data_IF_513550580384
#
_entry.id   IF_513550580384
#
_cell.length_a   1.000
_cell.length_b   1.000
_cell.length_c   1.000
_cell.angle_alpha   90.00
_cell.angle_beta   90.00
_cell.angle_gamma   90.00
#
_symmetry.space_group_name_H-M   'P 1'
#
loop_
_entity.id
_entity.type
_entity.pdbx_description
1 polymer ?
#
# COMPACT_ATOMS: atom_id res chain seq x y z
N UNK A 1 29.31 1.06 -16.20
CA UNK A 1 28.71 2.51 -14.55
C UNK A 1 30.21 1.80 -13.60
N UNK A 2 30.74 2.53 -13.16
CA UNK A 2 31.86 2.16 -12.14
C UNK A 2 30.56 2.19 -11.11
N UNK A 3 30.93 1.10 -10.08
CA UNK A 3 30.53 0.83 -8.76
C UNK A 3 31.58 1.01 -7.66
N UNK A 4 31.24 2.08 -6.79
CA UNK A 4 32.41 2.12 -5.44
C UNK A 4 32.41 1.22 -4.97
N UNK A 5 33.20 0.64 -3.50
CA UNK A 5 32.99 0.08 -2.66
C UNK A 5 32.02 -0.03 -1.84
N UNK A 6 31.60 1.23 -1.48
CA UNK A 6 30.31 1.14 -0.87
C UNK A 6 28.81 0.76 -1.78
N UNK A 7 28.80 0.48 -2.72
CA UNK A 7 28.18 0.52 -3.39
C UNK A 7 27.74 1.34 -4.60
N UNK A 8 28.04 2.82 -4.55
CA UNK A 8 27.57 3.96 -4.97
C UNK A 8 28.02 3.93 -6.58
N UNK A 9 27.00 4.10 -7.26
CA UNK A 9 26.95 3.93 -8.75
C UNK A 9 27.57 5.43 -9.66
N UNK A 10 28.58 5.69 -9.79
CA UNK A 10 28.90 6.76 -10.65
C UNK A 10 28.61 6.87 -12.05
N UNK A 11 27.43 7.80 -12.27
CA UNK A 11 26.74 7.28 -14.12
C UNK A 11 27.94 8.20 -15.09
N UNK A 12 28.05 7.47 -15.78
CA UNK A 12 29.01 8.54 -17.34
C UNK A 12 27.38 9.62 -17.43
N UNK A 13 28.20 10.88 -17.76
CA UNK A 13 27.07 11.57 -18.28
C UNK A 13 27.03 12.07 -20.51
N UNK A 14 26.22 11.98 -20.31
CA UNK A 14 26.33 11.92 -21.90
C UNK A 14 26.85 14.10 -22.19
N UNK A 15 27.74 14.00 -23.00
CA UNK A 15 28.15 15.24 -23.37
C UNK A 15 28.00 15.92 -24.53
N UNK A 16 27.57 15.28 -25.42
CA UNK A 16 27.09 15.93 -26.61
C UNK A 16 25.75 15.49 -27.37
N UNK A 17 24.73 15.90 -27.65
CA UNK A 17 23.79 14.97 -28.63
C UNK A 17 23.99 15.71 -30.27
N UNK A 18 24.28 14.12 -30.65
CA UNK A 18 24.26 14.35 -32.36
C UNK A 18 23.39 13.93 -32.75
N UNK A 19 22.58 15.44 -33.41
CA UNK A 19 20.94 15.38 -33.81
C UNK A 19 21.04 14.16 -34.99
N UNK A 20 21.81 14.66 -35.73
CA UNK A 20 22.12 13.94 -37.42
C UNK A 20 21.84 12.35 -37.16
N UNK A 21 22.96 12.13 -36.09
CA UNK A 21 22.89 10.70 -36.40
C UNK A 21 22.13 9.87 -35.34
N UNK A 22 21.44 10.69 -33.97
CA UNK A 22 20.74 10.22 -33.43
C UNK A 22 21.15 9.42 -32.33
N UNK A 23 22.42 10.15 -31.85
CA UNK A 23 23.37 9.38 -31.24
C UNK A 23 23.90 10.43 -30.03
N UNK A 24 24.02 10.08 -28.64
CA UNK A 24 25.16 11.24 -27.98
C UNK A 24 26.77 10.65 -27.98
N UNK A 25 27.24 11.46 -27.48
CA UNK A 25 28.36 11.13 -26.72
C UNK A 25 28.67 11.46 -25.24
N UNK A 26 29.76 10.23 -24.52
CA UNK A 26 29.63 10.18 -23.15
C UNK A 26 31.12 9.66 -23.06
N UNK A 27 31.48 10.16 -21.51
CA UNK A 27 32.80 9.67 -20.84
C UNK A 27 32.13 8.53 -19.98
N UNK A 28 33.38 7.91 -19.85
CA UNK A 28 33.48 6.93 -18.58
C UNK A 28 34.17 7.53 -17.18
N UNK A 29 33.56 7.43 -16.18
CA UNK A 29 34.11 8.50 -14.93
C UNK A 29 35.47 7.17 -14.36
N UNK A 30 35.27 6.30 -14.49
CA UNK A 30 36.63 5.13 -14.20
C UNK A 30 37.59 4.98 -14.76
N UNK A 31 37.48 5.10 -16.28
CA UNK A 31 39.12 4.98 -17.31
C UNK A 31 38.75 6.11 -18.13
N UNK A 32 38.46 6.44 -18.13
CA UNK A 32 38.48 8.14 -19.24
C UNK A 32 37.77 7.44 -20.51
N UNK A 33 37.41 6.50 -21.01
CA UNK A 33 36.85 6.18 -22.44
C UNK A 33 35.53 7.10 -22.72
N UNK A 34 36.20 7.61 -23.88
CA UNK A 34 34.84 8.19 -24.69
C UNK A 34 34.30 7.46 -25.46
N UNK A 35 32.83 7.20 -25.91
CA UNK A 35 32.11 6.47 -26.79
C UNK A 35 30.67 7.37 -27.25
N UNK A 36 30.55 6.79 -28.27
CA UNK A 36 29.52 7.11 -28.95
C UNK A 36 27.88 5.96 -29.01
N UNK A 37 26.88 6.67 -28.41
CA UNK A 37 25.97 5.24 -28.56
C UNK A 37 24.24 6.17 -29.22
N UNK A 38 23.94 4.96 -29.73
CA UNK A 38 22.47 5.28 -30.10
C UNK A 38 21.61 5.79 -29.31
N UNK A 39 20.82 6.68 -29.38
CA UNK A 39 19.47 6.87 -28.27
C UNK A 39 18.82 5.57 -28.48
N UNK A 40 18.77 4.56 -29.28
CA UNK A 40 17.56 3.56 -29.38
C UNK A 40 18.65 2.34 -28.72
N UNK A 41 19.61 2.67 -28.24
CA UNK A 41 20.33 1.30 -27.56
C UNK A 41 19.79 0.85 -26.54
N UNK A 42 19.00 1.41 -25.98
CA UNK A 42 18.27 1.28 -23.97
C UNK A 42 19.27 0.96 -23.32
N UNK A 43 20.34 2.04 -23.25
CA UNK A 43 21.58 2.29 -22.46
C UNK A 43 21.51 3.45 -22.37
N UNK A 44 20.77 4.21 -22.31
CA UNK A 44 20.09 5.50 -21.76
C UNK A 44 19.07 5.94 -21.41
N UNK A 45 19.21 6.78 -19.53
CA UNK A 45 18.47 6.88 -19.00
C UNK A 45 18.35 8.63 -18.90
N UNK A 46 17.01 8.69 -19.10
CA UNK A 46 16.78 9.96 -18.73
C UNK A 46 16.99 10.43 -17.15
N UNK A 47 16.75 11.72 -17.12
CA UNK A 47 17.18 12.45 -15.80
C UNK A 47 15.30 12.06 -15.09
N UNK A 48 15.28 11.54 -13.40
CA UNK A 48 14.18 11.52 -13.41
C UNK A 48 13.07 12.31 -13.49
N UNK A 49 13.65 13.43 -13.19
CA UNK A 49 12.55 15.00 -13.27
C UNK A 49 12.04 15.40 -14.96
N UNK A 50 12.74 14.36 -15.72
CA UNK A 50 12.02 14.38 -17.44
C UNK A 50 11.25 13.13 -17.77
N UNK A 51 12.14 11.83 -17.06
CA UNK A 51 11.71 10.36 -17.50
C UNK A 51 10.21 10.51 -16.65
N UNK A 52 9.89 11.06 -15.10
CA UNK A 52 8.58 10.98 -14.71
C UNK A 52 7.25 11.28 -15.66
N UNK A 53 7.80 12.74 -16.10
CA UNK A 53 6.79 13.56 -17.27
C UNK A 53 6.55 13.07 -18.36
N UNK A 54 7.47 12.29 -18.93
CA UNK A 54 7.69 11.42 -20.44
C UNK A 54 6.77 10.46 -19.92
N UNK A 55 6.64 9.57 -19.03
CA UNK A 55 6.13 8.59 -19.28
C UNK A 55 4.88 8.95 -18.94
N UNK A 56 4.29 10.10 -17.98
CA UNK A 56 2.96 10.39 -18.15
C UNK A 56 2.39 10.77 -19.11
N UNK A 57 2.91 11.44 -20.42
CA UNK A 57 2.33 11.70 -21.37
C UNK A 57 2.12 10.44 -22.23
N UNK A 58 3.41 9.87 -22.29
CA UNK A 58 3.14 8.21 -22.84
C UNK A 58 1.98 7.30 -22.61
N UNK A 59 2.04 7.50 -21.30
CA UNK A 59 0.87 6.30 -20.63
C UNK A 59 -0.43 6.96 -20.74
N UNK A 60 -0.62 8.90 -20.98
CA UNK A 60 -1.83 9.47 -20.57
C UNK A 60 -2.51 9.19 -19.00
N UNK A 61 -1.50 9.13 -18.20
CA UNK A 61 -1.85 9.04 -16.89
C UNK A 61 -2.57 10.13 -16.29
N UNK A 62 -3.91 9.84 -15.87
CA UNK A 62 -4.86 10.47 -15.27
C UNK A 62 -4.98 11.13 -14.11
N UNK A 63 -4.51 9.88 -13.21
CA UNK A 63 -3.86 10.02 -12.30
C UNK A 63 -3.02 9.58 -11.60
N UNK A 64 -1.83 10.26 -10.45
CA UNK A 64 -0.73 9.36 -9.71
C UNK A 64 -0.40 10.53 -8.65
N UNK A 65 -0.74 9.48 -7.63
CA UNK A 65 -0.63 10.18 -6.37
C UNK A 65 1.34 9.77 -5.64
N UNK A 66 1.37 10.90 -5.17
CA UNK A 66 2.59 11.32 -4.76
C UNK A 66 3.44 11.61 -3.46
N UNK A 67 4.15 11.26 -2.64
CA UNK A 67 4.21 11.81 -1.44
C UNK A 67 4.52 12.96 -0.94
N UNK A 68 4.25 13.46 -0.27
CA UNK A 68 3.96 15.11 0.64
C UNK A 68 5.12 16.11 -0.52
N UNK A 69 6.79 14.84 -0.28
CA UNK A 69 7.94 15.58 -0.60
C UNK A 69 7.86 15.80 -2.48
N UNK A 70 7.32 15.05 -3.00
CA UNK A 70 7.73 15.52 -4.36
C UNK A 70 6.20 16.64 -4.71
N UNK A 71 5.24 16.80 -4.07
CA UNK A 71 4.06 17.32 -4.34
C UNK A 71 4.33 18.67 -3.52
N UNK A 72 5.79 19.41 -2.68
CA UNK A 72 5.65 21.02 -2.31
C UNK A 72 5.23 21.74 -3.25
N UNK A 73 5.02 23.06 -3.33
CA UNK A 73 5.13 24.51 -4.12
C UNK A 73 6.31 24.40 -4.89
N UNK A 74 6.74 24.06 -6.14
CA UNK A 74 8.12 24.36 -6.82
C UNK A 74 8.41 23.01 -7.01
N UNK A 75 8.09 22.13 -6.18
CA UNK A 75 8.47 20.78 -5.93
C UNK A 75 8.49 19.91 -7.43
N UNK A 76 8.88 18.44 -7.41
CA UNK A 76 8.92 17.56 -8.53
C UNK A 76 7.84 17.04 -9.16
N UNK A 77 7.01 17.39 -8.97
CA UNK A 77 5.26 17.12 -9.81
C UNK A 77 5.15 18.56 -10.06
N UNK A 78 5.28 19.07 -9.58
CA UNK A 78 4.63 20.82 -10.13
C UNK A 78 5.94 21.42 -11.17
N UNK A 79 6.92 21.10 -11.40
CA UNK A 79 7.83 21.08 -12.53
C UNK A 79 7.83 20.08 -13.46
N UNK A 80 7.23 18.37 -12.90
CA UNK A 80 6.48 17.68 -13.69
C UNK A 80 5.64 17.64 -15.08
N UNK A 81 4.30 19.02 -14.21
CA UNK A 81 3.45 19.05 -14.99
C UNK A 81 3.78 20.26 -16.05
N UNK A 82 4.82 21.00 -15.46
CA UNK A 82 4.97 22.42 -16.81
C UNK A 82 5.78 21.37 -17.41
N UNK A 83 6.94 20.03 -17.54
CA UNK A 83 7.43 20.02 -18.74
C UNK A 83 6.48 19.26 -19.67
N UNK A 84 5.19 18.45 -19.13
CA UNK A 84 4.58 17.80 -19.82
C UNK A 84 3.82 18.73 -20.58
N UNK A 85 3.38 19.88 -20.12
CA UNK A 85 2.70 21.18 -20.88
C UNK A 85 3.64 21.19 -22.58
N UNK A 86 4.50 21.59 -21.83
CA UNK A 86 5.55 22.57 -22.68
C UNK A 86 6.08 21.45 -23.76
N UNK A 87 6.81 20.50 -23.13
CA UNK A 87 7.37 19.33 -23.62
C UNK A 87 6.60 18.33 -24.66
N UNK A 88 5.33 17.85 -24.38
CA UNK A 88 4.80 16.80 -24.43
C UNK A 88 3.23 17.37 -25.03
N UNK A 89 2.39 18.23 -25.05
CA UNK A 89 1.65 19.10 -24.99
C UNK A 89 0.53 18.22 -24.73
N UNK A 90 0.67 18.30 -23.28
CA UNK A 90 -0.26 17.06 -22.26
C UNK A 90 -0.48 17.96 -21.18
N UNK A 91 -1.31 17.64 -20.67
CA UNK A 91 -1.94 18.55 -19.34
C UNK A 91 -1.04 18.17 -17.91
N UNK A 92 -1.17 16.91 -18.35
CA UNK A 92 -0.19 16.01 -16.97
C UNK A 92 -1.56 15.39 -15.80
N UNK A 93 -1.50 14.56 -14.74
CA UNK A 93 -1.84 14.07 -14.06
C UNK A 93 -2.83 14.63 -13.00
N UNK A 94 -4.02 14.42 -12.58
CA UNK A 94 -3.99 15.32 -11.60
C UNK A 94 -3.28 14.21 -10.61
N UNK A 95 -2.96 15.85 -9.47
CA UNK A 95 -1.63 15.81 -8.56
C UNK A 95 -2.58 15.43 -7.17
N UNK A 96 -2.71 14.41 -6.60
CA UNK A 96 -3.08 13.64 -5.06
C UNK A 96 -1.48 13.50 -4.11
N UNK A 97 -1.56 14.62 -3.12
CA UNK A 97 -0.34 14.16 -2.26
C UNK A 97 -0.95 13.51 -0.99
N UNK A 98 -0.21 12.66 -0.79
CA UNK A 98 -0.23 11.57 0.50
C UNK A 98 0.86 11.81 1.72
N UNK A 99 0.55 11.82 2.96
CA UNK A 99 1.21 12.05 4.20
C UNK A 99 1.62 10.35 4.19
N UNK A 100 2.81 10.76 5.76
CA UNK A 100 3.27 9.48 6.17
C UNK A 100 2.56 8.67 6.52
N UNK A 101 3.25 7.39 6.36
CA UNK A 101 2.33 6.17 7.42
C UNK A 101 3.21 5.80 8.04
N UNK A 102 3.41 6.38 9.40
CA UNK A 102 4.06 5.95 10.49
C UNK A 102 3.91 4.87 11.11
N UNK A 103 4.98 4.33 12.61
CA UNK A 103 4.83 3.46 13.33
C UNK A 103 4.72 3.95 14.74
N UNK A 104 3.63 4.17 15.40
CA UNK A 104 3.17 5.10 16.36
C UNK A 104 3.83 6.54 16.17
N UNK A 105 4.65 6.68 16.69
CA UNK A 105 5.19 8.36 16.20
C UNK A 105 6.45 8.61 16.13
N UNK A 106 6.94 7.59 15.06
CA UNK A 106 8.39 7.24 14.32
C UNK A 106 8.21 7.19 13.06
N UNK A 107 8.55 7.90 12.34
CA UNK A 107 8.60 8.13 11.11
C UNK A 107 9.38 6.59 10.93
N UNK A 108 8.58 5.66 9.35
CA UNK A 108 9.28 4.28 9.26
C UNK A 108 10.82 4.63 8.46
N UNK A 109 12.09 4.10 9.12
CA UNK A 109 13.51 4.18 8.67
C UNK A 109 14.37 3.03 8.70
N UNK A 110 14.24 2.77 6.96
CA UNK A 110 15.12 1.43 6.49
C UNK A 110 16.71 1.24 6.95
N UNK A 111 17.27 2.51 7.46
CA UNK A 111 18.21 2.16 7.78
C UNK A 111 18.60 2.78 9.60
N UNK A 112 17.39 2.44 10.11
CA UNK A 112 16.93 2.39 11.77
C UNK A 112 16.35 1.14 12.49
N UNK A 113 16.11 -0.27 11.56
CA UNK A 113 15.28 -1.22 11.70
C UNK A 113 13.91 -0.63 11.86
N UNK A 114 13.56 0.28 11.91
CA UNK A 114 12.16 0.93 12.50
C UNK A 114 10.65 1.14 11.02
N UNK A 115 11.12 -0.51 10.87
CA UNK A 115 10.36 -0.65 9.61
C UNK A 115 8.89 -1.73 10.07
N UNK A 116 7.81 -1.44 9.58
CA UNK A 116 7.15 -2.19 9.23
C UNK A 116 6.33 -2.79 8.42
N UNK A 117 6.61 -4.09 7.91
CA UNK A 117 6.57 -4.29 6.68
C UNK A 117 4.87 -4.83 6.02
N UNK A 118 4.49 -5.14 4.79
CA UNK A 118 2.99 -5.46 4.28
C UNK A 118 2.99 -6.71 5.15
N UNK A 119 4.15 -8.04 4.82
CA UNK A 119 4.31 -8.83 5.03
C UNK A 119 4.24 -9.11 6.58
N UNK A 120 4.96 -8.64 7.73
CA UNK A 120 5.00 -8.51 8.66
C UNK A 120 3.80 -8.26 9.14
N UNK A 121 2.58 -7.35 8.70
CA UNK A 121 1.38 -6.77 8.62
C UNK A 121 0.49 -8.31 8.81
N UNK A 122 0.64 -8.92 7.62
CA UNK A 122 -0.43 -10.10 7.47
C UNK A 122 0.09 -11.57 8.14
N UNK A 123 1.19 -11.05 8.83
CA UNK A 123 1.24 -12.52 10.56
C UNK A 123 0.27 -12.16 11.12
N UNK A 124 -0.38 -10.95 11.71
CA UNK A 124 -0.92 -10.22 13.02
C UNK A 124 -2.59 -10.03 12.51
N UNK A 125 -2.72 -9.49 11.05
CA UNK A 125 -4.03 -9.07 10.70
C UNK A 125 -4.10 -9.34 9.24
N UNK A 126 -5.53 -9.21 9.51
CA UNK A 126 -6.52 -9.09 7.86
C UNK A 126 -6.11 -8.08 6.81
N UNK A 127 -5.43 -8.08 5.37
CA UNK A 127 -5.63 -7.17 4.49
C UNK A 127 -5.91 -6.19 4.46
N UNK A 128 -7.93 -6.61 4.60
CA UNK A 128 -9.01 -5.90 4.57
C UNK A 128 -9.18 -5.05 5.28
N UNK A 129 -8.23 -4.74 6.92
CA UNK A 129 -8.17 -3.84 7.93
C UNK A 129 -7.46 -2.88 7.43
N UNK A 130 -6.04 -3.74 6.93
CA UNK A 130 -5.25 -2.34 6.43
C UNK A 130 -5.71 -1.09 5.68
N UNK A 131 -6.45 -1.84 4.55
CA UNK A 131 -6.91 -0.98 3.12
C UNK A 131 -7.80 -0.18 4.08
N UNK A 132 -8.35 -0.50 4.87
CA UNK A 132 -9.68 0.19 5.78
C UNK A 132 -9.08 1.08 6.48
N UNK A 133 -8.00 1.00 6.78
CA UNK A 133 -6.82 2.31 8.05
C UNK A 133 -6.66 3.18 6.61
N UNK A 134 -6.14 2.87 5.30
CA UNK A 134 -5.71 3.76 4.68
C UNK A 134 -7.01 4.37 3.98
N UNK A 135 -8.04 4.02 3.67
CA UNK A 135 -9.13 4.32 2.60
C UNK A 135 -9.79 5.56 3.69
N UNK A 136 -10.14 4.76 5.05
CA UNK A 136 -10.67 6.26 5.72
C UNK A 136 -10.28 6.92 5.98
N UNK A 137 -8.82 7.07 5.92
CA UNK A 137 -7.78 8.58 6.24
C UNK A 137 -7.60 9.22 4.92
N UNK A 138 -7.85 10.95 5.32
CA UNK A 138 -7.87 12.27 4.29
C UNK A 138 -6.13 11.21 3.63
N UNK A 139 -6.01 11.43 2.82
CA UNK A 139 -4.18 11.22 2.45
C UNK A 139 -3.74 12.45 3.01
N UNK A 140 -4.05 13.58 3.28
CA UNK A 140 -3.28 14.84 3.53
C UNK A 140 -3.09 14.79 4.95
N UNK A 141 -3.42 13.52 5.72
CA UNK A 141 -3.51 13.19 7.34
C UNK A 141 -2.03 12.06 7.40
N UNK A 142 -1.33 12.36 8.40
CA UNK A 142 -0.58 11.36 8.72
C UNK A 142 -1.52 9.75 9.36
N UNK A 143 -0.91 8.92 8.98
CA UNK A 143 -1.29 7.62 9.81
C UNK A 143 -0.46 7.09 10.65
N UNK A 144 -0.75 6.81 11.82
CA UNK A 144 0.22 6.95 12.96
C UNK A 144 -0.19 4.76 13.48
N UNK A 145 0.14 4.32 12.91
CA UNK A 145 -0.18 2.89 12.99
C UNK A 145 0.57 2.15 14.23
N UNK A 146 -0.55 1.57 14.87
CA UNK A 146 0.25 1.01 16.01
C UNK A 146 -0.47 -0.49 16.31
N UNK A 147 0.20 -1.24 16.39
CA UNK A 147 -0.06 -2.94 16.90
C UNK A 147 -1.15 -3.03 17.73
N UNK A 148 -1.04 -2.31 18.85
CA UNK A 148 -2.00 -2.20 19.92
C UNK A 148 -3.05 -1.97 19.80
N UNK A 149 -3.07 -1.29 18.45
CA UNK A 149 -4.86 -0.71 17.80
C UNK A 149 -5.69 -1.75 17.00
N UNK A 150 -4.79 -2.97 16.75
CA UNK A 150 -5.42 -3.79 15.79
C UNK A 150 -6.61 -4.38 16.16
N UNK A 151 -6.75 -4.39 17.87
CA UNK A 151 -8.08 -4.94 17.97
C UNK A 151 -9.35 -3.98 17.32
N UNK A 152 -9.46 -2.56 17.98
CA UNK A 152 -9.83 -1.49 17.63
C UNK A 152 -9.89 -0.84 16.28
N UNK A 153 -9.30 -1.65 14.90
CA UNK A 153 -9.65 -1.78 13.60
C UNK A 153 -10.49 -2.59 13.08
N UNK A 154 -10.26 -3.80 13.60
CA UNK A 154 -10.62 -4.85 13.38
C UNK A 154 -12.34 -4.22 13.56
N UNK A 155 -13.08 -3.96 14.86
CA UNK A 155 -14.24 -3.04 15.19
C UNK A 155 -14.41 -2.32 14.36
N UNK A 156 -13.81 -1.69 13.79
CA UNK A 156 -14.19 -0.49 12.86
C UNK A 156 -14.60 -1.53 11.59
N UNK A 157 -13.86 -2.33 11.19
CA UNK A 157 -14.03 -3.03 10.48
C UNK A 157 -15.29 -3.86 10.02
N UNK A 158 -15.58 -4.50 11.18
CA UNK A 158 -16.57 -5.36 11.40
C UNK A 158 -18.04 -4.71 11.60
N UNK A 159 -18.05 -3.43 11.89
CA UNK A 159 -19.14 -2.16 12.05
C UNK A 159 -19.51 -1.87 10.85
N UNK A 160 -17.95 -1.21 9.72
CA UNK A 160 -18.17 -1.09 8.50
C UNK A 160 -18.91 -2.48 7.37
N UNK A 161 -18.51 -3.08 7.74
CA UNK A 161 -19.45 -4.87 6.78
C UNK A 161 -20.69 -4.79 7.71
N UNK A 162 -20.92 -5.07 8.90
CA UNK A 162 -22.56 -4.87 9.08
C UNK A 162 -23.34 -3.98 8.74
N UNK A 163 -23.02 -2.30 8.87
CA UNK A 163 -23.01 -1.26 8.54
C UNK A 163 -23.52 -1.11 6.54
N UNK A 164 -22.79 -2.20 5.80
CA UNK A 164 -23.14 -2.17 4.27
C UNK A 164 -23.92 -3.25 4.12
N UNK A 165 -23.61 -4.44 4.52
CA UNK A 165 -25.04 -5.81 4.35
C UNK A 165 -26.28 -5.45 4.98
N UNK A 166 -26.38 -4.49 6.39
CA UNK A 166 -28.12 -3.94 6.51
C UNK A 166 -28.28 -2.87 5.46
N UNK A 167 -27.74 -1.87 5.18
CA UNK A 167 -28.22 -0.85 3.84
C UNK A 167 -28.70 -1.68 2.68
N UNK A 168 -27.97 -2.98 2.01
CA UNK A 168 -28.54 -3.54 1.12
C UNK A 168 -29.84 -4.29 0.97
N UNK A 169 -29.85 -5.09 2.56
CA UNK A 169 -31.29 -5.58 2.74
C UNK A 169 -32.13 -4.87 2.97
N UNK A 170 -32.02 -3.50 2.52
CA UNK A 170 -32.95 -2.04 2.58
C UNK A 170 -33.56 -1.62 3.99
N UNK A 171 -31.87 -1.15 4.79
CA UNK A 171 -32.29 -0.41 6.24
C UNK A 171 -32.34 0.97 5.64
N UNK A 172 -32.16 2.57 6.23
CA UNK A 172 -31.96 3.34 6.01
C UNK A 172 -30.76 3.99 5.32
N UNK A 173 -30.54 3.96 4.21
CA UNK A 173 -29.28 4.55 3.80
C UNK A 173 -29.16 5.87 3.95
N UNK A 174 -28.78 6.53 5.58
CA UNK A 174 -27.93 7.56 6.05
C UNK A 174 -27.05 7.88 5.10
N UNK A 175 -26.46 9.23 4.77
CA UNK A 175 -25.17 9.79 4.29
C UNK A 175 -23.99 9.05 4.80
N UNK A 176 -23.80 8.13 4.88
CA UNK A 176 -22.43 7.21 5.83
C UNK A 176 -21.69 6.99 4.28
N UNK A 177 -20.65 7.56 4.50
CA UNK A 177 -19.36 7.02 4.03
C UNK A 177 -18.99 6.36 4.04
N UNK A 178 -18.89 4.95 4.92
CA UNK A 178 -18.33 3.66 5.24
C UNK A 178 -19.18 3.04 4.18
N UNK A 179 -20.35 2.89 3.60
CA UNK A 179 -20.59 2.43 2.66
C UNK A 179 -20.46 2.35 1.20
N UNK A 180 -19.65 3.28 1.35
CA UNK A 180 -18.47 3.12 0.12
C UNK A 180 -17.12 2.68 0.25
N UNK A 181 -16.53 2.50 1.29
CA UNK A 181 -15.60 2.72 1.52
C UNK A 181 -14.96 0.73 1.56
N UNK A 182 -16.30 0.37 1.73
CA UNK A 182 -16.33 -1.50 2.47
C UNK A 182 -15.85 -2.09 1.13
N UNK A 183 -16.29 -1.75 0.10
CA UNK A 183 -16.38 -2.34 -1.49
C UNK A 183 -15.01 -2.35 -1.77
N UNK A 184 -14.13 -0.52 -1.91
CA UNK A 184 -13.07 -0.42 -1.54
C UNK A 184 -12.04 -1.05 -1.18
N UNK A 185 -12.12 -1.71 0.01
CA UNK A 185 -11.76 -2.88 0.90
C UNK A 185 -11.68 -4.22 0.62
N UNK A 186 -12.53 -4.64 -0.71
CA UNK A 186 -12.48 -5.86 -0.92
C UNK A 186 -11.43 -5.97 -2.61
N UNK A 187 -11.30 -7.08 -2.42
CA UNK A 187 -10.25 -7.45 -3.87
C UNK A 187 -10.98 -8.80 -4.68
N UNK A 188 -12.03 -9.16 -4.36
CA UNK A 188 -12.93 -10.02 -4.94
C UNK A 188 -14.84 -9.67 -4.66
N UNK A 189 -15.27 -10.51 -5.28
CA UNK A 189 -16.26 -10.05 -5.50
C UNK A 189 -17.18 -10.03 -3.86
N UNK A 190 -18.37 -9.05 -3.78
CA UNK A 190 -18.56 -9.39 -2.05
C UNK A 190 -19.87 -10.74 -2.20
N UNK A 191 -19.52 -11.01 -1.40
CA UNK A 191 -20.48 -12.09 -1.12
C UNK A 191 -22.16 -11.48 -0.67
N UNK A 192 -23.12 -11.88 -1.65
CA UNK A 192 -24.71 -11.25 -1.38
C UNK A 192 -25.12 -11.56 0.49
N UNK A 193 -24.51 -12.04 1.12
CA UNK A 193 -24.74 -12.43 2.66
C UNK A 193 -23.04 -11.86 3.31
N UNK A 194 -23.16 -11.52 4.41
CA UNK A 194 -22.03 -11.12 5.66
C UNK A 194 -21.59 -12.38 5.90
N UNK A 195 -19.74 -12.81 5.64
CA UNK A 195 -19.11 -13.79 6.45
C UNK A 195 -19.91 -13.84 8.22
N UNK A 196 -19.67 -15.25 8.84
CA UNK A 196 -19.27 -15.56 10.23
C UNK A 196 -18.19 -14.62 10.39
N UNK A 197 -17.91 -13.83 11.19
CA UNK A 197 -16.56 -13.68 11.89
C UNK A 197 -16.19 -13.48 13.38
N UNK A 198 -15.28 -14.32 14.16
CA UNK A 198 -14.95 -14.50 15.20
C UNK A 198 -14.39 -12.83 15.86
N UNK A 199 -15.11 -12.40 16.54
CA UNK A 199 -14.58 -10.95 17.02
C UNK A 199 -12.65 -11.14 17.65
N UNK A 200 -12.56 -10.00 16.98
CA UNK A 200 -10.66 -10.44 16.93
C UNK A 200 -10.32 -10.24 18.53
N UNK A 201 -11.15 -9.31 19.39
CA UNK A 201 -10.67 -9.45 21.00
C UNK A 201 -10.89 -10.97 21.55
N UNK A 202 -12.25 -11.55 21.01
CA UNK A 202 -12.28 -13.30 21.64
C UNK A 202 -11.13 -14.19 20.70
N UNK A 203 -10.38 -13.87 19.79
CA UNK A 203 -9.43 -14.89 19.10
C UNK A 203 -8.30 -14.14 20.31
N UNK A 204 -8.18 -13.62 20.69
CA UNK A 204 -6.91 -13.04 21.14
C UNK A 204 -7.19 -13.60 22.81
N UNK A 205 -8.19 -13.80 23.43
CA UNK A 205 -8.38 -14.23 24.64
C UNK A 205 -8.77 -15.78 24.33
N UNK A 206 -8.75 -16.52 23.35
CA UNK A 206 -8.71 -17.62 23.47
C UNK A 206 -7.05 -18.25 22.80
N UNK A 207 -6.41 -17.69 22.09
CA UNK A 207 -4.96 -17.75 22.02
C UNK A 207 -3.76 -18.04 23.20
N UNK A 208 -4.94 -16.58 24.20
CA UNK A 208 -3.98 -16.75 25.50
C UNK A 208 -4.29 -17.95 26.49
N UNK A 209 -5.21 -18.56 26.06
CA UNK A 209 -5.83 -19.67 26.68
C UNK A 209 -4.90 -21.26 26.90
N UNK A 210 -4.43 -21.34 24.91
CA UNK A 210 -4.07 -22.10 24.40
C UNK A 210 -3.21 -23.37 25.11
N UNK A 211 -2.63 -22.68 26.50
CA UNK A 211 -1.53 -23.54 27.25
C UNK A 211 -2.60 -24.39 28.20
N UNK A 212 -3.38 -24.28 28.35
CA UNK A 212 -4.28 -24.91 29.25
C UNK A 212 -5.50 -26.17 28.46
N UNK A 213 -5.94 -25.35 27.49
CA UNK A 213 -6.55 -26.05 26.34
C UNK A 213 -6.42 -26.54 25.25
N UNK A 214 -6.86 -27.36 24.57
CA UNK A 214 -6.49 -28.70 23.42
C UNK A 214 -6.99 -27.40 22.24
N UNK A 215 -6.28 -27.07 20.97
CA UNK A 215 -7.30 -26.33 19.85
C UNK A 215 -8.69 -26.55 19.82
N UNK A 216 -9.00 -28.07 19.91
CA UNK A 216 -10.09 -28.67 19.82
C UNK A 216 -11.23 -28.25 20.94
N UNK A 217 -10.82 -27.87 21.73
CA UNK A 217 -11.31 -27.24 22.87
C UNK A 217 -11.74 -25.86 22.76
N UNK A 218 -10.88 -25.35 22.53
CA UNK A 218 -10.84 -23.73 21.71
C UNK A 218 -12.26 -23.61 20.44
N UNK A 219 -11.81 -24.53 19.62
CA UNK A 219 -12.67 -23.91 18.46
C UNK A 219 -13.86 -24.14 19.15
N UNK A 220 -14.75 -25.18 19.74
CA UNK A 220 -16.08 -25.61 20.51
C UNK A 220 -16.36 -24.42 21.31
N UNK A 221 -15.22 -23.91 22.17
CA UNK A 221 -15.64 -22.16 22.75
C UNK A 221 -15.80 -21.23 21.74
N UNK A 222 -15.06 -21.13 20.58
CA UNK A 222 -15.58 -19.98 19.69
C UNK A 222 -16.97 -20.12 18.87
N UNK A 223 -17.38 -21.46 18.56
CA UNK A 223 -18.52 -21.27 18.02
C UNK A 223 -19.84 -21.80 18.91
N UNK A 224 -19.63 -21.78 20.60
CA UNK A 224 -20.28 -21.32 21.21
C UNK A 224 -20.81 -19.66 21.07
N UNK A 225 -19.45 -19.22 21.57
CA UNK A 225 -19.42 -17.54 21.55
C UNK A 225 -19.89 -17.07 20.08
N UNK A 226 -20.06 -17.40 18.88
CA UNK A 226 -20.29 -17.28 17.68
C UNK A 226 -21.88 -17.33 17.51
N UNK A 227 -22.41 -18.08 18.43
CA UNK A 227 -24.34 -18.33 18.75
C UNK A 227 -24.49 -18.61 17.12
N UNK A 228 -23.68 -18.99 16.22
CA UNK A 228 -24.03 -19.59 14.62
C UNK A 228 -24.33 -20.69 14.22
N UNK A 229 -25.48 -21.31 13.33
CA UNK A 229 -25.37 -22.23 13.25
C UNK A 229 -24.85 -23.31 12.33
N UNK A 230 -24.41 -22.13 11.43
CA UNK A 230 -23.43 -22.93 10.09
C UNK A 230 -22.08 -22.45 10.62
N UNK A 231 -21.16 -22.71 11.67
CA UNK A 231 -20.06 -21.51 12.09
C UNK A 231 -19.14 -22.38 11.52
N UNK A 232 -19.08 -24.04 11.45
CA UNK A 232 -18.12 -25.31 11.40
C UNK A 232 -18.13 -24.70 9.62
N UNK A 233 -18.89 -24.36 8.81
CA UNK A 233 -19.17 -24.59 7.19
C UNK A 233 -18.52 -23.03 6.95
N UNK A 234 -18.52 -22.40 8.01
CA UNK A 234 -17.93 -20.87 7.28
C UNK A 234 -16.76 -20.78 7.98
N UNK A 235 -16.04 -21.16 9.17
CA UNK A 235 -15.07 -21.05 9.59
C UNK A 235 -14.37 -22.78 10.19
N UNK A 236 -13.64 -23.38 9.17
CA UNK A 236 -13.38 -24.66 9.55
C UNK A 236 -11.76 -24.60 10.33
N UNK A 237 -11.70 -25.48 11.05
CA UNK A 237 -10.68 -25.99 12.05
C UNK A 237 -8.81 -25.47 11.58
N UNK A 238 -9.35 -25.41 10.29
CA UNK A 238 -7.30 -24.93 9.56
C UNK A 238 -7.65 -23.56 9.19
N UNK A 239 -8.85 -22.90 8.87
CA UNK A 239 -8.71 -21.35 9.11
C UNK A 239 -8.70 -21.01 10.53
N UNK A 240 -9.57 -21.22 11.65
CA UNK A 240 -9.62 -21.12 12.88
C UNK A 240 -8.31 -21.45 13.31
N UNK A 241 -7.36 -22.59 12.81
CA UNK A 241 -6.23 -22.54 13.74
C UNK A 241 -4.70 -21.43 13.12
N UNK A 242 -5.52 -20.81 12.11
CA UNK A 242 -4.63 -19.36 11.55
C UNK A 242 -5.15 -18.22 11.97
N UNK A 243 -6.46 -18.14 12.46
CA UNK A 243 -6.62 -17.28 13.41
C UNK A 243 -6.36 -16.72 14.66
N UNK A 244 -6.15 -17.95 15.45
CA UNK A 244 -5.78 -18.39 16.77
C UNK A 244 -3.92 -17.98 16.50
N UNK A 245 -3.30 -18.57 15.60
CA UNK A 245 -1.72 -18.18 14.92
C UNK A 245 -1.59 -16.71 14.93
N UNK A 246 -2.92 -16.20 14.34
CA UNK A 246 -2.37 -14.60 14.06
C UNK A 246 -2.42 -13.93 15.49
N UNK A 247 -2.91 -14.35 16.65
CA UNK A 247 -3.64 -13.71 17.59
C UNK A 247 -2.88 -13.96 19.03
N UNK A 248 -1.89 -15.03 18.41
CA UNK A 248 -0.96 -15.38 19.50
C UNK A 248 0.45 -14.43 19.95
N UNK A 249 0.75 -13.58 18.05
CA UNK A 249 1.97 -13.02 18.32
C UNK A 249 1.85 -11.74 18.82
#
# INVERSE_FOLDING_TARGET
QHREEDGTIKPNRVIEYLRDEQKVTYSCNSCGYTGKISLYSGRLKLNWRVDWPAKWALYKTTCEPAGKDHSVKGGAYDTGLELCKELYNFIGPVKVPYEWLRLGDRDMKTSKGIVFTPKKYLEIADPEVFRTIILRTNPLKHISFRTEEIPQYYDFYERMEEKYFSEVKGGESGNNKLQYIFPLTQIHEIPNERSIRLPFKLLIFLSQVQNILSIEKLYEKAKEASLSENFEESITMAQFKKLIRQTTN
#
